data_IF_761827790150
#
_entry.id   IF_761827790150
#
_cell.length_a   1.000
_cell.length_b   1.000
_cell.length_c   1.000
_cell.angle_alpha   90.00
_cell.angle_beta   90.00
_cell.angle_gamma   90.00
#
_symmetry.space_group_name_H-M   'P 1'
#
loop_
_entity.id
_entity.type
_entity.pdbx_description
1 polymer ?
#
# COMPACT_ATOMS: atom_id res chain seq x y z
N UNK A 1 6.26 -40.75 12.41
CA UNK A 1 5.57 -39.36 12.32
C UNK A 1 6.39 -38.45 11.78
N UNK A 2 6.99 -37.59 10.71
CA UNK A 2 7.78 -36.82 10.45
C UNK A 2 7.09 -35.52 10.72
N UNK A 3 7.01 -34.69 11.93
CA UNK A 3 6.64 -33.29 11.96
C UNK A 3 7.39 -32.64 10.73
N UNK A 4 6.93 -31.88 9.67
CA UNK A 4 7.23 -31.50 9.10
C UNK A 4 7.44 -29.30 9.52
N UNK A 5 8.22 -29.66 10.67
CA UNK A 5 9.05 -28.05 10.61
C UNK A 5 8.73 -27.28 9.36
N UNK A 6 8.31 -26.89 8.37
CA UNK A 6 8.38 -26.31 7.36
C UNK A 6 8.31 -24.56 7.80
N UNK A 7 9.94 -24.12 8.23
CA UNK A 7 10.19 -22.55 8.13
C UNK A 7 9.89 -21.34 7.37
N UNK A 8 8.57 -20.67 7.67
CA UNK A 8 8.90 -19.96 6.71
C UNK A 8 10.23 -19.33 6.20
N UNK A 9 10.35 -19.11 5.04
CA UNK A 9 11.55 -18.33 4.75
C UNK A 9 11.02 -16.38 4.71
N UNK A 10 12.85 -16.29 5.30
CA UNK A 10 12.17 -14.87 5.94
C UNK A 10 11.94 -13.82 5.24
N UNK A 11 10.93 -13.22 5.35
CA UNK A 11 10.06 -12.49 4.55
C UNK A 11 11.30 -11.18 3.93
N UNK A 12 10.86 -10.72 2.38
CA UNK A 12 12.03 -10.00 1.56
C UNK A 12 10.99 -8.71 1.68
N UNK A 13 11.53 -7.23 0.95
CA UNK A 13 10.70 -5.96 1.56
C UNK A 13 9.41 -5.93 0.60
N UNK A 14 10.02 -7.13 0.02
CA UNK A 14 8.23 -6.87 -1.24
C UNK A 14 7.12 -8.06 -0.35
N UNK A 15 7.51 -9.17 0.45
CA UNK A 15 6.61 -9.95 1.04
C UNK A 15 6.11 -9.16 2.42
N UNK A 16 7.07 -8.30 2.90
CA UNK A 16 6.80 -7.01 4.35
C UNK A 16 5.71 -6.11 3.56
N UNK A 17 5.79 -5.82 2.59
CA UNK A 17 4.80 -4.45 2.20
C UNK A 17 3.47 -5.29 2.31
N UNK A 18 3.21 -6.54 1.33
CA UNK A 18 2.32 -7.61 1.28
C UNK A 18 1.55 -7.69 2.63
N UNK A 19 2.37 -8.42 3.18
CA UNK A 19 2.03 -8.57 4.34
C UNK A 19 1.45 -7.70 5.15
N UNK A 20 2.22 -6.53 5.71
CA UNK A 20 1.44 -5.10 5.98
C UNK A 20 -0.24 -4.95 5.47
N UNK A 21 -0.17 -4.70 3.86
CA UNK A 21 -1.43 -4.02 3.07
C UNK A 21 -2.49 -5.27 3.16
N UNK A 22 -2.40 -6.87 3.55
CA UNK A 22 -3.06 -7.90 3.18
C UNK A 22 -3.41 -8.23 4.95
N UNK A 23 -2.79 -7.31 6.08
CA UNK A 23 -2.86 -7.82 7.46
C UNK A 23 -2.46 -9.19 7.31
N UNK A 24 -1.56 -10.00 6.53
CA UNK A 24 -1.66 -11.42 6.77
C UNK A 24 -0.52 -11.50 8.51
N UNK A 25 -1.28 -12.47 9.19
CA UNK A 25 -0.56 -13.18 10.12
C UNK A 25 0.05 -14.15 10.25
N UNK A 26 1.34 -14.30 10.96
CA UNK A 26 2.29 -15.73 10.76
C UNK A 26 1.32 -16.77 10.92
N UNK A 27 0.42 -17.43 11.03
CA UNK A 27 -0.53 -17.90 11.01
C UNK A 27 -1.02 -18.45 9.57
N UNK A 28 -1.45 -17.03 8.67
CA UNK A 28 -1.92 -17.06 7.16
C UNK A 28 -0.53 -17.22 6.58
N UNK A 29 0.86 -17.06 6.91
CA UNK A 29 1.96 -17.17 6.45
C UNK A 29 2.27 -18.88 6.31
N UNK A 30 2.11 -19.59 7.29
CA UNK A 30 2.30 -20.37 7.32
C UNK A 30 1.44 -21.15 6.64
N UNK A 31 0.02 -21.13 6.73
CA UNK A 31 -1.02 -21.74 5.68
C UNK A 31 -0.56 -21.81 4.01
N UNK A 32 -0.32 -20.75 3.90
CA UNK A 32 0.35 -20.28 2.99
C UNK A 32 1.45 -21.16 2.37
N UNK A 33 2.11 -20.90 3.03
CA UNK A 33 4.15 -21.65 2.91
C UNK A 33 3.95 -23.14 2.65
N UNK A 34 2.70 -23.66 3.27
CA UNK A 34 2.14 -24.79 3.07
C UNK A 34 1.72 -25.37 1.62
N UNK A 35 0.72 -24.41 1.14
CA UNK A 35 -0.06 -24.15 0.02
C UNK A 35 1.20 -24.42 -1.34
N UNK A 36 1.68 -23.07 -0.40
CA UNK A 36 3.34 -23.03 -1.81
C UNK A 36 3.78 -24.11 -1.64
N UNK A 37 4.45 -25.14 -1.28
CA UNK A 37 5.32 -26.34 -0.72
C UNK A 37 4.50 -27.28 -1.35
N UNK A 38 3.37 -27.49 -1.17
CA UNK A 38 2.63 -28.79 -2.09
C UNK A 38 2.50 -28.49 -3.14
N UNK A 39 2.43 -27.17 -3.74
CA UNK A 39 2.69 -26.93 -5.40
C UNK A 39 3.79 -27.24 -5.74
N UNK A 40 5.12 -26.91 -5.57
CA UNK A 40 6.25 -27.06 -6.12
C UNK A 40 6.47 -28.74 -5.68
N UNK A 41 5.76 -29.58 -5.26
CA UNK A 41 6.07 -30.95 -5.13
C UNK A 41 5.67 -31.51 -5.85
N UNK A 42 4.20 -31.10 -6.50
CA UNK A 42 3.19 -32.16 -7.08
C UNK A 42 4.10 -32.39 -8.33
N UNK A 43 5.29 -32.16 -9.08
CA UNK A 43 6.18 -32.99 -10.45
C UNK A 43 6.37 -34.19 -10.45
N UNK A 44 6.68 -34.89 -8.75
CA UNK A 44 7.10 -35.85 -8.65
C UNK A 44 6.39 -36.76 -8.92
N UNK A 45 6.13 -37.40 -10.31
CA UNK A 45 4.84 -39.00 -10.54
C UNK A 45 6.55 -40.24 -10.41
N UNK A 46 7.26 -39.84 -9.95
CA UNK A 46 7.93 -40.68 -9.13
C UNK A 46 8.38 -40.62 -7.86
N UNK A 47 8.29 -42.09 -6.82
CA UNK A 47 8.83 -41.39 -5.75
C UNK A 47 10.21 -42.01 -5.28
N UNK A 48 10.74 -40.65 -6.03
CA UNK A 48 12.50 -41.25 -5.77
C UNK A 48 13.14 -40.51 -4.81
N UNK A 49 13.51 -40.74 -3.88
CA UNK A 49 13.97 -40.54 -2.61
C UNK A 49 14.79 -38.96 -2.53
N UNK A 50 14.17 -38.10 -1.59
CA UNK A 50 15.09 -37.07 -1.31
C UNK A 50 15.37 -35.81 -2.19
N UNK A 51 14.57 -35.10 -2.86
CA UNK A 51 14.70 -34.35 -3.33
C UNK A 51 13.88 -32.96 -2.54
N UNK A 52 13.98 -32.18 -1.95
CA UNK A 52 13.16 -31.06 -2.03
C UNK A 52 12.75 -30.38 -2.89
N UNK A 53 11.55 -29.79 -3.24
CA UNK A 53 11.25 -29.01 -4.06
C UNK A 53 11.57 -27.83 -4.68
N UNK A 54 11.93 -27.45 -5.60
CA UNK A 54 12.13 -26.47 -6.69
C UNK A 54 12.89 -25.38 -5.41
N UNK A 55 11.51 -24.85 -4.73
CA UNK A 55 11.83 -23.85 -4.14
C UNK A 55 11.04 -22.61 -4.45
N UNK A 56 10.45 -22.47 -6.14
CA UNK A 56 10.16 -21.67 -6.38
C UNK A 56 8.82 -22.52 -7.36
N UNK A 57 7.63 -21.93 -8.13
CA UNK A 57 6.62 -22.37 -8.16
C UNK A 57 6.82 -22.36 -10.11
N UNK A 58 6.92 -23.19 -11.06
CA UNK A 58 6.77 -22.89 -12.52
C UNK A 58 5.37 -22.90 -13.04
N UNK A 59 5.24 -22.46 -13.97
CA UNK A 59 3.96 -22.20 -15.03
C UNK A 59 2.90 -23.31 -14.81
N UNK A 60 3.54 -24.45 -15.13
CA UNK A 60 2.68 -26.09 -15.11
C UNK A 60 2.56 -26.45 -13.66
N UNK A 61 3.11 -26.35 -12.49
CA UNK A 61 2.90 -26.01 -10.96
C UNK A 61 1.96 -25.26 -10.83
N UNK A 62 1.85 -24.16 -11.52
CA UNK A 62 0.95 -22.94 -11.00
C UNK A 62 -0.62 -23.75 -11.64
N UNK A 63 -0.66 -24.04 -13.11
CA UNK A 63 -1.83 -24.00 -13.21
C UNK A 63 -2.34 -25.22 -12.74
N UNK A 64 -1.62 -26.79 -12.53
CA UNK A 64 -1.87 -27.29 -11.91
C UNK A 64 -2.29 -27.51 -10.53
N UNK A 65 -1.61 -26.89 -9.93
CA UNK A 65 -1.95 -26.45 -8.15
C UNK A 65 -3.18 -25.59 -8.13
N UNK A 66 -4.05 -25.09 -9.22
CA UNK A 66 -5.33 -24.19 -9.29
C UNK A 66 -6.38 -25.08 -9.82
N UNK A 67 -6.16 -26.61 -10.40
CA UNK A 67 -6.39 -26.97 -11.41
C UNK A 67 -7.05 -26.52 -12.52
N UNK A 68 -6.46 -25.55 -13.17
CA UNK A 68 -6.90 -25.27 -14.17
C UNK A 68 -6.10 -25.37 -15.54
N UNK A 69 -6.44 -25.73 -16.30
CA UNK A 69 -5.66 -25.84 -17.43
C UNK A 69 -4.97 -24.50 -18.15
N UNK A 70 -3.79 -24.54 -18.71
CA UNK A 70 -3.11 -23.38 -19.44
C UNK A 70 -3.74 -22.72 -20.42
N UNK A 71 -4.12 -21.70 -20.36
CA UNK A 71 -4.87 -20.86 -21.31
C UNK A 71 -4.31 -19.59 -21.73
N UNK A 72 -3.84 -18.24 -22.35
CA UNK A 72 -3.21 -17.63 -22.82
C UNK A 72 -3.58 -16.31 -22.19
N UNK A 73 -5.09 -16.11 -21.70
CA UNK A 73 -4.96 -15.65 -20.39
C UNK A 73 -4.53 -15.66 -19.00
N UNK A 74 -4.47 -17.51 -18.91
CA UNK A 74 -3.80 -17.61 -17.72
C UNK A 74 -2.28 -17.34 -17.47
N UNK A 75 -1.71 -17.49 -19.07
CA UNK A 75 0.09 -17.12 -19.04
C UNK A 75 -0.18 -15.86 -18.71
N UNK A 76 -1.16 -14.67 -19.68
CA UNK A 76 -1.17 -13.20 -19.08
C UNK A 76 -1.09 -13.17 -17.76
N UNK A 77 -2.01 -13.52 -17.03
CA UNK A 77 -2.09 -13.49 -15.26
C UNK A 77 -0.94 -13.84 -14.67
N UNK A 78 -0.32 -15.24 -15.21
CA UNK A 78 1.28 -15.58 -14.41
C UNK A 78 2.13 -14.58 -14.76
N UNK A 79 2.59 -14.21 -15.87
CA UNK A 79 3.40 -13.01 -16.42
C UNK A 79 3.04 -11.44 -15.82
N UNK A 80 1.85 -11.16 -15.73
CA UNK A 80 1.69 -9.93 -14.41
C UNK A 80 1.88 -10.23 -13.02
N UNK A 81 2.00 -11.53 -12.58
CA UNK A 81 2.58 -12.27 -11.30
C UNK A 81 4.07 -12.03 -10.94
N UNK A 82 4.37 -12.60 -12.03
CA UNK A 82 5.99 -12.92 -12.25
C UNK A 82 6.53 -11.37 -12.83
N UNK A 83 6.71 -10.58 -11.50
CA UNK A 83 7.61 -9.63 -11.17
C UNK A 83 8.77 -9.74 -12.02
N UNK A 84 10.07 -10.62 -11.35
CA UNK A 84 11.31 -10.58 -11.87
C UNK A 84 11.76 -10.85 -13.41
N UNK A 85 10.28 -11.97 -14.23
CA UNK A 85 10.33 -12.31 -15.27
C UNK A 85 11.10 -13.51 -15.12
N UNK A 86 11.39 -14.47 -14.11
CA UNK A 86 12.44 -15.41 -13.87
C UNK A 86 11.63 -16.23 -14.70
N UNK A 87 10.40 -16.80 -15.08
CA UNK A 87 9.30 -17.86 -15.40
C UNK A 87 8.87 -18.80 -14.10
N UNK A 88 9.13 -18.35 -12.98
CA UNK A 88 9.07 -19.25 -11.72
C UNK A 88 8.58 -18.19 -10.89
N UNK A 89 8.16 -18.77 -9.56
CA UNK A 89 7.43 -17.97 -8.61
C UNK A 89 8.04 -18.56 -7.42
N UNK A 90 8.56 -17.21 -6.83
CA UNK A 90 9.05 -17.77 -5.65
C UNK A 90 7.76 -17.58 -4.56
N UNK A 91 8.03 -17.94 -3.10
CA UNK A 91 7.53 -17.63 -1.83
C UNK A 91 6.70 -16.14 -1.90
N UNK A 92 7.60 -15.16 -2.29
CA UNK A 92 7.45 -13.72 -1.98
C UNK A 92 6.29 -13.64 -3.35
N UNK A 93 6.57 -13.67 -4.58
CA UNK A 93 5.80 -13.49 -5.80
C UNK A 93 4.50 -14.54 -5.58
N UNK A 94 4.27 -15.59 -5.11
CA UNK A 94 3.18 -16.45 -4.87
C UNK A 94 2.55 -16.05 -3.64
N UNK A 95 2.81 -15.51 -2.55
CA UNK A 95 1.82 -14.40 -1.64
C UNK A 95 1.36 -12.92 -2.43
N UNK A 96 2.03 -12.32 -2.77
CA UNK A 96 1.97 -11.05 -3.93
C UNK A 96 0.61 -11.86 -4.99
N UNK A 97 1.13 -12.74 -5.75
CA UNK A 97 0.01 -13.22 -6.56
C UNK A 97 -1.19 -13.59 -6.05
N UNK A 98 -1.38 -14.15 -4.61
CA UNK A 98 -2.48 -14.60 -4.60
C UNK A 98 -3.14 -12.96 -3.93
N UNK A 99 -2.80 -12.04 -3.11
CA UNK A 99 -3.04 -10.94 -2.68
C UNK A 99 -3.58 -10.33 -3.87
N UNK A 100 -2.42 -9.96 -4.72
CA UNK A 100 -3.49 -8.94 -6.34
C UNK A 100 -4.29 -9.47 -7.04
N UNK A 101 -4.69 -10.86 -7.08
CA UNK A 101 -5.67 -11.52 -8.05
C UNK A 101 -6.90 -11.96 -7.41
N UNK A 102 -6.77 -12.64 -6.03
CA UNK A 102 -7.98 -12.50 -4.94
C UNK A 102 -8.80 -11.92 -4.71
N UNK A 103 -8.02 -10.57 -4.56
CA UNK A 103 -8.62 -9.81 -4.17
C UNK A 103 -9.55 -8.60 -4.93
N UNK A 104 -8.92 -9.10 -5.97
CA UNK A 104 -9.64 -8.20 -7.27
C UNK A 104 -11.20 -8.38 -7.10
N UNK A 105 -12.24 -7.34 -7.28
CA UNK A 105 -13.52 -6.93 -7.68
C UNK A 105 -13.90 -7.07 -8.83
N UNK A 106 -15.06 -7.36 -9.33
CA UNK A 106 -15.50 -7.41 -10.51
C UNK A 106 -15.08 -6.67 -12.13
N UNK A 107 -15.09 -5.13 -11.05
CA UNK A 107 -14.77 -3.35 -12.04
C UNK A 107 -13.08 -3.94 -11.71
N UNK A 108 -12.24 -4.31 -10.83
CA UNK A 108 -10.98 -3.93 -11.00
C UNK A 108 -10.28 -5.43 -12.14
N UNK A 109 -11.18 -6.65 -12.38
CA UNK A 109 -11.02 -7.80 -12.89
C UNK A 109 -11.18 -6.83 -14.51
N UNK A 110 -12.09 -6.29 -14.41
CA UNK A 110 -12.66 -5.53 -15.98
C UNK A 110 -11.15 -4.75 -16.14
N UNK A 111 -10.93 -3.92 -15.39
CA UNK A 111 -9.63 -2.97 -15.88
C UNK A 111 -8.78 -4.02 -16.06
N UNK A 112 -8.37 -4.75 -15.28
CA UNK A 112 -7.07 -5.70 -15.13
C UNK A 112 -7.07 -6.61 -16.88
N UNK A 113 -8.25 -6.68 -17.09
CA UNK A 113 -8.49 -7.70 -18.60
C UNK A 113 -8.33 -6.34 -19.75
N UNK A 114 -8.82 -5.34 -19.49
CA UNK A 114 -8.33 -4.47 -20.20
C UNK A 114 -7.38 -3.41 -20.58
N UNK A 115 -6.58 -3.46 -19.44
CA UNK A 115 -4.75 -3.65 -19.22
C UNK A 115 -4.30 -4.56 -20.14
N UNK A 116 -4.69 -5.91 -20.03
CA UNK A 116 -4.21 -6.97 -20.53
C UNK A 116 -3.83 -7.10 -22.38
N UNK A 117 -5.21 -6.80 -22.35
CA UNK A 117 -5.99 -6.74 -24.12
C UNK A 117 -5.49 -5.43 -25.02
N UNK A 118 -5.55 -4.00 -24.34
CA UNK A 118 -4.89 -3.37 -24.71
C UNK A 118 -3.25 -3.10 -24.81
N UNK A 119 -2.69 -4.04 -25.53
CA UNK A 119 -1.56 -4.27 -25.87
C UNK A 119 -0.49 -3.25 -26.44
N UNK A 120 -0.97 -2.24 -27.13
CA UNK A 120 -0.35 -0.84 -27.27
C UNK A 120 0.25 -0.05 -26.39
N UNK A 121 -0.89 0.00 -25.30
CA UNK A 121 -1.44 0.35 -24.13
C UNK A 121 -2.03 1.97 -24.57
N UNK A 122 -2.83 2.11 -25.77
CA UNK A 122 -3.30 3.56 -26.55
C UNK A 122 -4.67 3.50 -25.75
N UNK A 123 -4.91 2.72 -24.23
CA UNK A 123 -6.23 3.47 -23.64
C UNK A 123 -7.81 2.80 -24.37
N UNK A 124 -7.13 2.11 -25.67
CA UNK A 124 -8.99 1.89 -26.36
C UNK A 124 -8.43 0.11 -26.96
N UNK A 125 -8.82 -0.67 -26.74
CA UNK A 125 -9.33 -2.20 -27.72
C UNK A 125 -9.28 -1.86 -28.89
N UNK A 126 -8.53 -1.64 -29.91
CA UNK A 126 -8.85 -2.20 -31.68
C UNK A 126 -9.44 -3.72 -32.36
N UNK A 127 -10.26 -3.68 -32.93
CA UNK A 127 -11.11 -4.80 -33.69
C UNK A 127 -9.78 -5.84 -33.71
N UNK A 128 -8.41 -5.24 -33.93
CA UNK A 128 -7.18 -6.80 -34.40
C UNK A 128 -7.07 -7.47 -32.57
N UNK A 129 -7.59 -6.33 -31.94
CA UNK A 129 -6.99 -7.07 -29.99
C UNK A 129 -7.55 -7.34 -29.93
N UNK A 130 -9.29 -6.94 -29.83
CA UNK A 130 -10.86 -7.82 -29.46
C UNK A 130 -10.94 -9.00 -30.40
N UNK A 131 -10.23 -9.51 -31.55
CA UNK A 131 -10.47 -10.66 -32.18
C UNK A 131 -9.15 -11.69 -31.58
N UNK A 132 -8.23 -11.22 -31.49
CA UNK A 132 -6.68 -12.42 -30.73
C UNK A 132 -7.79 -12.27 -29.62
N UNK A 133 -8.35 -11.01 -28.60
CA UNK A 133 -8.76 -11.45 -27.36
C UNK A 133 -9.71 -12.63 -27.31
N UNK A 134 -10.63 -12.94 -28.35
CA UNK A 134 -11.68 -13.87 -28.17
C UNK A 134 -10.73 -15.38 -28.83
N UNK A 135 -10.20 -15.36 -29.27
CA UNK A 135 -9.26 -16.40 -29.48
C UNK A 135 -8.75 -17.06 -28.48
N UNK A 136 -8.14 -16.20 -27.50
CA UNK A 136 -7.40 -16.54 -26.31
C UNK A 136 -8.31 -17.07 -24.71
N UNK A 137 -9.42 -16.30 -25.33
CA UNK A 137 -10.88 -16.51 -23.87
C UNK A 137 -11.02 -18.01 -24.36
N UNK A 138 -11.44 -18.16 -25.58
CA UNK A 138 -12.42 -19.05 -26.17
C UNK A 138 -12.07 -20.35 -27.47
N UNK A 139 -10.39 -20.39 -26.96
CA UNK A 139 -9.73 -21.26 -27.96
C UNK A 139 -10.44 -22.64 -27.81
N UNK A 140 -11.27 -23.30 -27.12
CA UNK A 140 -11.68 -24.16 -27.10
C UNK A 140 -13.09 -24.27 -27.73
N UNK A 141 -13.48 -23.76 -29.00
CA UNK A 141 -14.58 -23.69 -29.41
C UNK A 141 -15.90 -22.97 -29.17
N UNK A 142 -16.12 -22.37 -28.16
CA UNK A 142 -17.29 -21.00 -27.65
C UNK A 142 -17.08 -20.12 -28.50
N UNK A 143 -16.10 -19.67 -29.66
CA UNK A 143 -15.95 -18.87 -30.51
C UNK A 143 -16.74 -18.19 -31.45
N UNK A 144 -17.75 -19.27 -32.03
CA UNK A 144 -18.52 -18.90 -33.05
C UNK A 144 -19.90 -18.22 -32.94
N UNK A 145 -20.82 -18.26 -31.29
CA UNK A 145 -21.52 -17.77 -30.98
C UNK A 145 -21.32 -16.06 -30.27
N UNK A 146 -19.77 -16.31 -29.81
CA UNK A 146 -19.47 -14.98 -29.33
C UNK A 146 -19.01 -13.84 -29.78
N UNK A 147 -18.19 -14.63 -31.20
CA UNK A 147 -17.66 -13.46 -32.55
C UNK A 147 -19.05 -12.76 -32.94
N UNK A 148 -20.25 -13.79 -33.16
CA UNK A 148 -21.63 -13.34 -34.39
C UNK A 148 -22.50 -12.10 -32.76
N UNK A 149 -22.08 -12.60 -31.80
CA UNK A 149 -22.62 -11.73 -30.77
C UNK A 149 -21.74 -10.55 -30.60
N UNK A 150 -20.39 -10.43 -30.82
CA UNK A 150 -20.15 -9.06 -30.85
C UNK A 150 -19.57 -8.17 -31.98
N UNK A 151 -20.13 -9.24 -33.23
CA UNK A 151 -20.44 -7.91 -34.34
C UNK A 151 -21.85 -7.52 -34.52
N UNK A 152 -22.43 -8.04 -33.02
CA UNK A 152 -24.08 -7.25 -33.18
C UNK A 152 -23.76 -6.38 -32.08
N UNK A 153 -22.80 -6.03 -31.63
CA UNK A 153 -22.76 -5.00 -30.61
C UNK A 153 -22.42 -3.63 -30.81
N UNK A 154 -23.68 -3.00 -30.65
CA UNK A 154 -23.23 -1.35 -31.04
C UNK A 154 -22.46 -0.49 -30.34
N UNK A 155 -20.92 -1.17 -31.06
CA UNK A 155 -20.26 0.02 -30.85
C UNK A 155 -20.26 1.39 -31.34
N UNK A 156 -19.03 2.53 -30.75
CA UNK A 156 -18.85 3.60 -31.03
C UNK A 156 -18.06 3.60 -32.41
N UNK A 157 -18.74 4.06 -33.75
CA UNK A 157 -18.30 3.46 -34.85
C UNK A 157 -16.85 3.84 -35.31
N UNK A 158 -16.05 3.93 -34.67
CA UNK A 158 -15.08 4.95 -35.35
C UNK A 158 -13.91 3.02 -35.00
N UNK A 159 -14.69 2.21 -34.82
CA UNK A 159 -13.67 0.72 -34.84
C UNK A 159 -12.79 1.12 -33.29
N UNK A 160 -13.13 1.36 -32.48
CA UNK A 160 -12.11 0.91 -31.02
C UNK A 160 -13.12 0.70 -29.98
N UNK A 161 -12.57 0.27 -29.29
CA UNK A 161 -13.73 -0.25 -27.86
C UNK A 161 -12.73 0.94 -26.59
N UNK A 162 -13.15 1.68 -26.30
CA UNK A 162 -13.39 2.44 -24.95
C UNK A 162 -13.30 1.40 -23.23
N UNK A 163 -13.09 2.28 -22.78
CA UNK A 163 -13.55 0.94 -21.64
C UNK A 163 -14.75 1.36 -20.57
N UNK A 164 -15.56 2.19 -21.21
CA UNK A 164 -17.33 1.98 -20.97
C UNK A 164 -17.67 0.94 -21.89
N UNK A 165 -17.22 0.82 -23.06
CA UNK A 165 -18.14 0.05 -23.90
C UNK A 165 -17.40 -1.11 -23.99
N UNK A 166 -16.04 -1.57 -23.36
CA UNK A 166 -16.09 -2.62 -22.27
C UNK A 166 -16.38 -3.46 -21.30
N UNK A 167 -16.69 -2.18 -20.83
CA UNK A 167 -17.81 -2.49 -19.25
C UNK A 167 -19.33 -2.90 -20.11
N UNK A 168 -19.94 -2.31 -20.88
CA UNK A 168 -21.43 -2.20 -21.37
C UNK A 168 -21.39 -3.83 -21.91
N UNK A 169 -20.21 -4.00 -23.00
CA UNK A 169 -20.00 -5.47 -23.10
C UNK A 169 -20.20 -6.71 -22.55
N UNK A 170 -18.96 -6.50 -20.83
CA UNK A 170 -18.86 -7.75 -20.43
C UNK A 170 -20.61 -7.48 -19.60
N UNK A 171 -21.33 -6.81 -19.19
CA UNK A 171 -22.52 -6.58 -18.68
C UNK A 171 -23.76 -7.27 -19.88
N UNK A 172 -23.45 -7.12 -20.86
CA UNK A 172 -24.38 -8.10 -22.03
C UNK A 172 -23.77 -9.40 -22.64
N UNK A 173 -22.36 -9.44 -22.40
CA UNK A 173 -21.76 -10.79 -22.45
C UNK A 173 -21.17 -11.51 -21.02
N UNK A 174 -21.65 -11.67 -20.06
CA UNK A 174 -20.64 -12.24 -18.94
C UNK A 174 -19.78 -13.33 -19.11
N UNK A 175 -20.24 -14.23 -19.98
CA UNK A 175 -19.69 -15.47 -20.38
C UNK A 175 -18.46 -14.89 -21.22
N UNK A 176 -17.46 -13.47 -21.24
CA UNK A 176 -16.48 -13.21 -21.89
C UNK A 176 -15.58 -13.70 -21.01
N UNK A 177 -15.92 -12.71 -20.11
CA UNK A 177 -14.54 -12.96 -18.91
C UNK A 177 -14.87 -14.21 -17.70
N UNK A 178 -15.62 -15.02 -18.64
CA UNK A 178 -15.56 -16.55 -17.39
C UNK A 178 -14.42 -16.99 -17.27
N UNK A 179 -13.50 -17.49 -18.50
CA UNK A 179 -12.11 -17.88 -17.59
C UNK A 179 -11.43 -17.38 -16.64
N UNK A 180 -11.55 -16.01 -16.95
CA UNK A 180 -10.68 -15.25 -15.90
C UNK A 180 -11.04 -15.30 -14.50
N UNK A 181 -12.74 -15.32 -14.47
CA UNK A 181 -13.35 -15.44 -12.86
C UNK A 181 -13.05 -16.96 -12.77
N UNK A 182 -13.29 -17.90 -13.81
CA UNK A 182 -12.93 -19.79 -13.13
C UNK A 182 -11.73 -19.12 -12.79
N UNK A 183 -10.68 -19.03 -13.60
CA UNK A 183 -9.15 -18.76 -12.59
C UNK A 183 -9.06 -18.11 -11.43
N UNK A 184 -9.65 -16.81 -11.17
CA UNK A 184 -9.87 -16.37 -9.64
C UNK A 184 -10.25 -16.81 -8.77
N UNK A 185 -11.62 -17.94 -9.04
CA UNK A 185 -12.10 -18.22 -8.19
C UNK A 185 -11.25 -19.96 -7.77
N UNK A 186 -10.84 -20.92 -8.63
CA UNK A 186 -10.41 -21.84 -8.95
C UNK A 186 -9.04 -21.33 -7.55
N UNK A 187 -8.05 -20.07 -8.09
CA UNK A 187 -7.07 -19.90 -7.09
C UNK A 187 -7.50 -19.02 -5.73
N UNK A 188 -8.68 -18.29 -5.19
CA UNK A 188 -9.24 -18.96 -4.56
C UNK A 188 -9.34 -19.99 -3.47
N UNK A 189 -9.86 -21.02 -3.69
CA UNK A 189 -10.53 -22.06 -3.21
C UNK A 189 -9.18 -23.02 -3.26
N UNK A 190 -8.03 -23.32 -3.89
CA UNK A 190 -6.97 -24.18 -3.56
C UNK A 190 -5.98 -23.43 -3.07
N UNK A 191 -5.54 -22.49 -2.91
CA UNK A 191 -5.17 -21.46 -1.76
C UNK A 191 -5.52 -21.26 -0.19
N UNK A 192 -6.43 -20.33 -0.30
CA UNK A 192 -6.88 -20.01 1.11
C UNK A 192 -8.50 -20.67 1.43
N UNK A 193 -8.97 -21.10 0.51
CA UNK A 193 -10.49 -21.31 0.54
C UNK A 193 -11.25 -20.02 0.48
N UNK A 194 -12.55 -20.06 -0.08
CA UNK A 194 -13.25 -18.73 -0.85
C UNK A 194 -13.42 -17.92 0.96
N UNK A 195 -13.87 -18.76 1.72
CA UNK A 195 -14.10 -17.88 2.86
C UNK A 195 -13.27 -17.54 3.83
N UNK A 196 -11.99 -17.60 3.35
CA UNK A 196 -10.85 -17.29 3.92
C UNK A 196 -11.04 -15.89 3.23
N UNK A 197 -10.91 -16.09 1.78
CA UNK A 197 -10.32 -14.08 0.82
C UNK A 197 -11.95 -13.67 1.45
N UNK A 198 -13.02 -14.07 0.97
CA UNK A 198 -14.20 -13.13 1.37
C UNK A 198 -14.41 -12.12 2.74
N UNK A 199 -13.90 -13.03 3.91
CA UNK A 199 -13.54 -12.77 5.04
C UNK A 199 -12.36 -11.77 5.48
N UNK A 200 -11.35 -12.01 4.65
CA UNK A 200 -9.94 -10.63 4.27
C UNK A 200 -10.18 -9.50 3.61
N UNK A 201 -10.98 -9.93 2.29
CA UNK A 201 -11.66 -8.78 1.74
C UNK A 201 -12.72 -7.87 2.16
N UNK A 202 -13.60 -8.29 3.38
CA UNK A 202 -14.26 -7.66 4.21
C UNK A 202 -13.14 -6.75 4.93
N UNK A 203 -12.42 -7.35 5.56
CA UNK A 203 -12.17 -6.43 6.98
C UNK A 203 -10.68 -5.54 5.85
N UNK A 204 -10.33 -5.89 5.12
CA UNK A 204 -9.48 -4.75 4.17
C UNK A 204 -10.94 -3.75 3.69
N UNK A 205 -11.38 -3.76 2.97
CA UNK A 205 -12.67 -2.82 2.66
C UNK A 205 -13.04 -2.18 4.62
N UNK A 206 -13.27 -2.50 5.53
CA UNK A 206 -13.30 -2.29 6.74
C UNK A 206 -12.33 -1.23 6.83
N UNK A 207 -11.29 -1.75 6.95
CA UNK A 207 -10.05 -0.59 7.30
C UNK A 207 -9.62 0.42 6.53
N UNK A 208 -10.09 0.47 4.88
CA UNK A 208 -10.33 1.84 4.12
C UNK A 208 -11.59 2.65 4.43
N UNK A 209 -12.80 1.85 4.55
CA UNK A 209 -13.78 3.29 5.09
C UNK A 209 -13.45 3.42 6.91
N UNK A 210 -12.78 2.75 7.40
CA UNK A 210 -12.38 3.73 8.46
C UNK A 210 -11.33 4.79 8.11
N UNK A 211 -9.93 4.66 7.28
CA UNK A 211 -9.18 5.26 6.64
C UNK A 211 -10.10 6.91 5.99
N UNK A 212 -10.74 6.12 4.86
CA UNK A 212 -11.74 7.36 4.35
C UNK A 212 -12.52 8.06 5.59
N UNK A 213 -13.37 7.39 6.08
CA UNK A 213 -13.62 8.04 7.59
C UNK A 213 -13.03 9.58 7.95
N UNK A 214 -13.49 11.02 7.19
CA UNK A 214 -13.29 12.21 7.10
C UNK A 214 -12.78 12.54 8.75
N UNK A 215 -11.85 12.20 9.04
CA UNK A 215 -10.68 12.99 10.36
C UNK A 215 -10.87 14.54 10.21
N UNK A 216 -12.26 14.82 10.78
CA UNK A 216 -12.27 15.98 11.08
C UNK A 216 -13.43 16.34 10.64
N UNK A 217 -14.65 16.08 10.31
CA UNK A 217 -15.94 16.82 9.69
C UNK A 217 -17.49 16.10 10.44
N UNK A 218 -17.94 16.44 11.14
CA UNK A 218 -19.10 15.63 12.17
C UNK A 218 -19.70 16.57 11.64
N UNK A 219 -21.20 15.57 11.25
CA UNK A 219 -22.13 15.74 10.46
C UNK A 219 -22.82 16.73 10.87
N UNK A 220 -22.28 17.65 12.13
CA UNK A 220 -22.33 19.32 12.73
C UNK A 220 -21.89 19.99 12.35
N UNK A 221 -20.56 19.89 11.99
CA UNK A 221 -19.34 20.38 11.46
C UNK A 221 -20.01 21.21 9.59
N UNK A 222 -20.45 20.10 9.17
CA UNK A 222 -21.16 20.48 7.70
C UNK A 222 -21.82 20.85 7.67
N UNK A 223 -23.21 20.77 9.13
CA UNK A 223 -24.05 21.27 8.47
C UNK A 223 -23.87 22.70 9.06
N UNK A 224 -22.87 22.90 9.82
CA UNK A 224 -23.02 24.87 10.49
C UNK A 224 -22.07 25.88 8.91
N UNK A 225 -21.32 24.39 8.41
CA UNK A 225 -20.57 25.36 7.33
C UNK A 225 -21.78 26.30 6.06
N UNK A 226 -23.01 24.97 6.21
CA UNK A 226 -23.78 25.19 5.03
C UNK A 226 -24.77 26.34 5.36
N UNK A 227 -25.24 26.27 7.12
CA UNK A 227 -25.83 27.55 7.28
C UNK A 227 -25.41 28.63 7.18
N UNK A 228 -23.95 28.69 7.87
CA UNK A 228 -22.97 30.38 7.32
C UNK A 228 -22.79 30.53 5.92
N UNK A 229 -22.66 29.60 4.65
CA UNK A 229 -23.18 29.70 3.47
C UNK A 229 -24.59 30.74 3.36
N UNK A 230 -25.56 30.28 3.50
CA UNK A 230 -26.83 30.39 3.43
C UNK A 230 -27.12 31.73 4.17
N UNK A 231 -26.59 31.82 5.33
CA UNK A 231 -26.90 32.99 5.91
C UNK A 231 -26.19 34.52 5.30
N UNK A 232 -24.97 34.06 4.56
CA UNK A 232 -23.90 35.02 4.10
C UNK A 232 -24.71 35.37 2.72
N UNK A 233 -25.15 34.37 1.93
CA UNK A 233 -26.02 34.25 0.43
C UNK A 233 -27.23 35.47 0.93
N UNK A 234 -27.79 35.50 1.84
CA UNK A 234 -29.24 35.95 2.48
C UNK A 234 -28.47 37.50 2.90
N UNK A 235 -27.71 37.60 3.56
CA UNK A 235 -26.86 38.82 3.90
C UNK A 235 -26.52 40.00 2.18
N UNK A 236 -26.23 39.06 1.43
CA UNK A 236 -26.05 39.60 0.24
C UNK A 236 -26.58 40.01 -0.83
N UNK A 237 -27.82 39.09 -0.85
CA UNK A 237 -28.72 39.30 -2.06
C UNK A 237 -30.17 39.56 -1.14
N UNK A 238 -30.55 39.84 -0.08
CA UNK A 238 -31.60 40.06 0.54
C UNK A 238 -32.20 39.43 1.23
N UNK A 239 -33.26 39.60 2.28
CA UNK A 239 -34.30 38.36 2.52
C UNK A 239 -35.19 38.25 1.62
N UNK A 240 -35.19 39.07 1.25
CA UNK A 240 -36.57 39.10 -0.18
C UNK A 240 -36.20 38.20 -1.15
N UNK A 241 -35.37 38.74 -1.96
CA UNK A 241 -34.77 37.92 -3.28
C UNK A 241 -34.05 36.63 -3.27
N UNK A 242 -33.57 36.20 -1.73
CA UNK A 242 -33.17 34.72 -0.93
C UNK A 242 -34.09 33.78 -0.91
N UNK A 243 -35.41 34.33 -0.75
CA UNK A 243 -36.91 33.26 -0.65
C UNK A 243 -37.36 33.23 -1.87
N UNK A 244 -37.77 34.24 -2.61
CA UNK A 244 -38.49 34.10 -3.60
C UNK A 244 -37.54 33.52 -4.96
N UNK A 245 -36.60 33.99 -4.82
CA UNK A 245 -35.58 33.46 -5.83
C UNK A 245 -34.67 32.47 -6.10
N UNK A 246 -34.95 31.14 -5.71
CA UNK A 246 -33.85 29.99 -5.45
C UNK A 246 -32.68 29.95 -6.87
N UNK A 247 -33.14 30.25 -7.85
CA UNK A 247 -32.29 29.58 -8.91
C UNK A 247 -30.95 30.46 -8.96
N UNK A 248 -31.19 32.05 -8.06
CA UNK A 248 -29.67 32.89 -7.95
C UNK A 248 -28.94 32.46 -6.80
N UNK A 249 -29.54 32.00 -6.11
CA UNK A 249 -28.58 31.34 -4.80
C UNK A 249 -27.20 31.02 -5.26
N UNK A 250 -27.21 30.36 -5.78
CA UNK A 250 -25.40 29.74 -6.20
C UNK A 250 -24.61 30.87 -6.91
N UNK A 251 -25.21 31.78 -7.33
CA UNK A 251 -24.15 32.78 -8.08
C UNK A 251 -23.26 33.22 -6.50
N UNK A 252 -24.00 33.37 -5.22
CA UNK A 252 -23.48 33.63 -4.26
C UNK A 252 -23.11 32.74 -2.38
N UNK A 253 -23.16 31.76 -3.30
CA UNK A 253 -22.70 30.27 -2.40
C UNK A 253 -21.12 30.43 -3.07
N UNK A 254 -20.04 30.06 -2.55
CA UNK A 254 -18.97 29.93 -3.14
C UNK A 254 -18.47 28.53 -3.02
N UNK A 255 -18.35 28.06 -4.10
CA UNK A 255 -17.43 26.75 -4.32
C UNK A 255 -16.00 26.86 -3.28
N UNK A 256 -16.07 26.05 -2.49
CA UNK A 256 -14.68 26.31 -1.40
C UNK A 256 -13.24 24.97 -2.13
N UNK A 257 -13.84 24.57 -3.17
CA UNK A 257 -12.95 23.84 -3.43
C UNK A 257 -11.25 24.27 -4.24
N UNK A 258 -11.28 25.53 -4.69
CA UNK A 258 -10.07 26.28 -4.91
C UNK A 258 -9.42 27.06 -3.74
N UNK A 259 -10.01 27.20 -2.78
CA UNK A 259 -10.19 27.92 -1.19
C UNK A 259 -8.98 26.22 -0.46
N UNK A 260 -9.27 25.14 -0.84
CA UNK A 260 -8.48 24.23 0.05
C UNK A 260 -7.35 24.09 -0.31
N UNK A 261 -7.22 24.13 -1.46
CA UNK A 261 -5.89 23.32 -1.84
C UNK A 261 -4.44 24.65 -1.82
N UNK A 262 -4.89 26.12 -1.73
CA UNK A 262 -3.89 27.15 -1.57
C UNK A 262 -4.23 27.62 -0.04
N UNK A 263 -5.20 27.07 1.07
CA UNK A 263 -4.56 26.77 2.17
C UNK A 263 -3.60 26.20 2.88
N UNK A 264 -4.45 24.81 2.25
CA UNK A 264 -3.29 23.81 2.49
C UNK A 264 -1.70 23.72 1.74
N UNK A 265 -1.60 24.37 0.98
CA UNK A 265 0.08 24.66 0.74
C UNK A 265 0.59 25.81 1.53
N UNK A 266 -0.74 27.02 2.07
CA UNK A 266 0.28 27.66 2.97
C UNK A 266 0.50 27.37 4.61
N UNK A 267 -0.26 26.38 4.74
CA UNK A 267 -0.47 25.83 6.34
C UNK A 267 0.88 25.08 6.21
N UNK A 268 0.85 24.41 5.10
CA UNK A 268 2.42 23.34 4.91
C UNK A 268 3.55 24.50 4.72
N UNK A 269 3.63 25.14 4.22
CA UNK A 269 4.61 26.52 4.46
C UNK A 269 4.93 26.56 5.75
N UNK A 270 3.58 27.31 6.24
CA UNK A 270 3.66 27.61 7.80
C UNK A 270 4.80 26.82 8.94
N UNK A 271 4.09 25.29 8.79
CA UNK A 271 3.98 24.23 9.43
C UNK A 271 6.21 24.09 9.25
N UNK A 272 6.68 24.48 8.18
CA UNK A 272 7.62 24.33 7.38
C UNK A 272 8.73 25.32 8.03
N UNK A 273 8.03 26.68 8.60
CA UNK A 273 9.20 27.79 8.55
C UNK A 273 8.73 27.46 10.25
N UNK A 274 8.11 27.31 10.86
CA UNK A 274 7.94 26.87 12.06
C UNK A 274 8.83 25.60 12.88
N UNK A 275 9.42 24.67 11.99
CA UNK A 275 9.60 23.67 11.97
C UNK A 275 11.44 24.07 11.95
N UNK A 276 11.91 25.10 10.76
CA UNK A 276 13.00 25.76 10.97
C UNK A 276 13.10 26.53 12.08
N UNK A 277 12.10 27.50 12.58
CA UNK A 277 12.40 28.37 13.36
C UNK A 277 13.09 27.60 14.95
N UNK A 278 12.15 26.23 14.82
CA UNK A 278 12.67 25.82 16.12
C UNK A 278 14.23 25.07 16.23
N UNK A 279 14.27 24.61 14.88
CA UNK A 279 15.45 23.74 15.29
C UNK A 279 16.81 24.99 15.03
N UNK A 280 16.50 25.64 14.36
CA UNK A 280 17.12 27.37 14.75
C UNK A 280 17.65 27.57 16.00
N UNK A 281 16.51 27.84 16.89
CA UNK A 281 16.27 28.19 18.38
C UNK A 281 17.08 27.21 18.69
N UNK A 282 17.20 25.58 18.85
CA UNK A 282 17.45 24.65 19.75
C UNK A 282 19.07 24.78 19.13
N UNK A 283 19.53 24.81 18.13
CA UNK A 283 20.98 25.35 17.67
C UNK A 283 21.38 26.57 18.37
N UNK A 284 20.78 27.19 18.33
CA UNK A 284 20.98 29.05 19.26
C UNK A 284 21.78 28.44 20.39
N UNK A 285 20.38 27.62 21.38
CA UNK A 285 20.82 27.37 22.97
C UNK A 285 21.54 26.12 22.66
N UNK A 286 21.91 25.04 22.25
CA UNK A 286 22.59 24.64 22.29
C UNK A 286 24.51 25.27 21.97
N UNK A 287 24.55 26.16 20.93
CA UNK A 287 25.79 27.44 20.94
C UNK A 287 25.90 28.15 22.11
N UNK A 288 25.14 28.65 22.90
CA UNK A 288 25.01 29.45 24.07
C UNK A 288 25.40 28.96 25.15
N UNK A 289 24.96 27.58 25.25
CA UNK A 289 25.33 26.63 26.06
C UNK A 289 26.75 26.30 26.23
N UNK A 290 27.19 25.50 25.14
CA UNK A 290 28.85 26.05 24.93
C UNK A 290 29.54 26.97 25.22
N UNK A 291 29.14 28.33 24.62
CA UNK A 291 29.73 29.26 25.23
C UNK A 291 29.73 29.66 26.70
N UNK A 292 28.67 29.04 27.47
CA UNK A 292 28.66 29.34 28.86
C UNK A 292 29.56 28.36 29.70
N UNK A 293 29.85 27.33 29.01
CA UNK A 293 30.77 26.61 29.38
C UNK A 293 32.00 26.72 29.26
N UNK A 294 32.45 27.59 28.12
CA UNK A 294 33.62 27.96 27.53
C UNK A 294 34.52 29.00 28.67
N UNK A 295 32.99 29.59 28.57
CA UNK A 295 33.31 31.25 29.61
C UNK A 295 33.73 30.66 31.09
N UNK A 296 32.78 29.76 31.68
CA UNK A 296 33.18 28.97 32.92
C UNK A 296 34.60 28.18 33.08
N UNK A 297 35.10 27.93 32.27
CA UNK A 297 36.02 27.17 31.91
C UNK A 297 37.49 28.31 31.79
N UNK A 298 37.49 29.37 31.20
CA UNK A 298 38.09 30.99 31.47
C UNK A 298 38.44 31.48 32.49
N UNK A 299 37.62 31.26 33.49
CA UNK A 299 37.41 31.88 34.59
C UNK A 299 39.10 31.79 35.28
N UNK A 300 40.14 32.99 35.17
CA UNK A 300 40.88 33.15 35.90
C UNK A 300 41.22 34.07 37.06
N UNK A 301 41.62 33.35 38.26
CA UNK A 301 41.15 34.45 39.45
C UNK A 301 42.24 36.08 39.25
N UNK A 302 42.10 36.31 40.25
CA UNK A 302 42.29 38.17 40.37
C UNK A 302 44.07 37.83 40.67
N UNK A 303 44.81 36.98 41.13
CA UNK A 303 46.14 36.55 40.80
C UNK A 303 46.93 36.05 39.24
N UNK A 304 46.17 36.64 38.62
CA UNK A 304 46.50 35.86 37.20
C UNK A 304 46.28 34.23 37.38
N UNK A 305 45.93 33.36 38.08
CA UNK A 305 46.09 31.95 38.31
C UNK A 305 44.95 31.49 37.88
N UNK A 306 44.78 30.31 36.76
CA UNK A 306 43.40 29.59 36.63
C UNK A 306 42.73 28.84 37.86
N UNK A 307 41.67 29.23 38.59
CA UNK A 307 40.46 28.60 39.10
C UNK A 307 40.72 27.41 39.77
N UNK A 308 41.01 26.89 39.72
CA UNK A 308 41.23 24.89 40.36
C UNK A 308 40.03 24.56 40.49
N UNK A 309 39.41 23.21 40.43
CA UNK A 309 38.25 23.00 39.89
C UNK A 309 37.84 22.59 41.57
N UNK A 310 36.71 21.94 41.60
CA UNK A 310 36.44 21.09 42.76
C UNK A 310 36.88 20.38 43.17
N UNK A 311 37.20 19.40 42.47
CA UNK A 311 37.66 18.05 42.23
C UNK A 311 39.17 17.97 42.59
N UNK A 312 39.88 18.94 41.76
CA UNK A 312 41.45 19.68 41.97
C UNK A 312 41.63 20.04 43.56
N UNK A 313 40.69 20.90 44.48
CA UNK A 313 40.66 21.05 45.52
C UNK A 313 40.53 19.97 46.56
N UNK A 314 39.81 18.96 46.69
CA UNK A 314 39.20 17.97 46.97
C UNK A 314 40.60 16.99 47.03
N UNK A 315 41.49 16.62 45.94
CA UNK A 315 42.51 16.09 46.04
C UNK A 315 43.73 16.56 46.80
N UNK A 316 43.53 17.87 46.24
CA UNK A 316 44.71 18.56 47.41
C UNK A 316 44.38 18.48 48.99
N UNK A 317 43.57 18.68 49.27
CA UNK A 317 43.34 18.52 50.46
C UNK A 317 43.08 17.13 50.76
N UNK A 318 43.20 15.81 50.29
CA UNK A 318 43.66 14.65 50.25
C UNK A 318 45.37 13.89 50.26
N UNK A 319 45.71 15.17 49.73
CA UNK A 319 47.18 15.22 49.69
C UNK A 319 47.47 15.81 50.65
N UNK A 320 46.91 16.49 51.64
CA UNK A 320 47.20 17.53 52.86
C UNK A 320 46.98 16.43 53.65
N UNK A 321 46.43 16.40 54.12
CA UNK A 321 46.12 15.07 55.20
C UNK A 321 47.07 13.67 55.02
N UNK A 322 47.52 12.97 53.48
CA UNK A 322 48.15 11.98 53.36
C UNK A 322 49.09 12.44 53.75
N UNK A 323 49.86 13.82 53.72
CA UNK A 323 51.19 14.04 54.13
C UNK A 323 51.34 14.48 55.44
N UNK A 324 50.44 14.83 56.40
CA UNK A 324 50.24 15.20 57.61
C UNK A 324 49.97 13.67 58.06
N UNK A 325 49.63 12.76 57.81
CA UNK A 325 49.62 11.42 58.19
C UNK A 325 50.98 10.67 58.15
N UNK A 326 51.67 10.88 57.33
CA UNK A 326 53.16 10.89 56.67
C UNK A 326 54.06 11.46 58.10
N UNK A 327 54.00 12.54 58.44
CA UNK A 327 54.32 13.18 59.35
C UNK A 327 54.09 12.94 61.04
N UNK A 328 53.41 12.15 60.86
CA UNK A 328 52.90 12.08 62.65
C UNK A 328 54.23 10.87 63.25
N UNK A 329 54.64 10.94 64.33
CA UNK A 329 55.41 10.38 65.07
C UNK A 329 55.13 8.50 64.80
N UNK A 330 55.67 7.64 64.41
CA UNK A 330 55.48 6.35 64.75
C UNK A 330 55.99 5.89 66.39
N UNK A 331 55.05 5.45 67.05
CA UNK A 331 54.97 5.46 68.26
C UNK A 331 55.41 3.82 68.86
N UNK A 332 56.98 3.91 69.08
CA UNK A 332 57.52 2.54 69.43
C UNK A 332 56.99 2.36 70.96
#
# INVERSE_FOLDING_TARGET
>A
MGFWRTEVPAPDERMLKTIEKLQLTEADLRKMYKHFCRSDNEALTYPSTTTSGSGTIDRDEFFRSVREERTAVGDAVFALIDIDGSGELDFSEYVEALGAFCLLNTQEILKFCFFVFDLDKSGTIEDAELAALLEVLHADGGTSNMKEALEKFQFSGDGKIDFREFESLNQQFPTLLYPVYRLQENLKVYSMGESWWTKRAALLQAIKDEKDKPEGESKEAIAAKRRAQHALARRKMGCFRYYFCPCRRSKYMVDEDAVTEAALIEEAKRREIEAQKKKLEEAMEARARKERLQAKRNVIAADGRPVMSKEQRKERAKKRRQRDMKDLPTRK
#
